data_IF_030266272395
#
_entry.id   IF_030266272395
#
_cell.length_a   1.000
_cell.length_b   1.000
_cell.length_c   1.000
_cell.angle_alpha   90.00
_cell.angle_beta   90.00
_cell.angle_gamma   90.00
#
_symmetry.space_group_name_H-M   'P 1'
#
loop_
_entity.id
_entity.type
_entity.pdbx_description
1 polymer ?
#
# COMPACT_ATOMS: atom_id res chain seq x y z
N UNK A 1 -5.52 -11.89 -5.06
CA UNK A 1 -5.28 -11.24 -5.34
C UNK A 1 -4.61 -10.98 -6.83
N UNK A 2 -5.22 -10.02 -7.56
CA UNK A 2 -5.24 -9.92 -8.83
C UNK A 2 -3.94 -9.71 -8.95
N UNK A 3 -3.42 -10.05 -10.20
CA UNK A 3 -2.06 -10.08 -10.81
C UNK A 3 -2.54 -9.26 -12.05
N UNK A 4 -0.76 -8.83 -12.47
CA UNK A 4 -0.91 -7.45 -13.78
C UNK A 4 -0.87 -8.47 -14.84
N UNK A 5 -0.43 -10.55 -14.92
CA UNK A 5 -0.94 -11.11 -15.91
C UNK A 5 -2.59 -11.26 -16.08
N UNK A 6 -2.93 -11.54 -14.98
CA UNK A 6 -5.01 -11.59 -15.22
C UNK A 6 -5.12 -10.55 -15.87
N UNK A 7 -4.72 -9.32 -15.55
CA UNK A 7 -5.17 -7.57 -16.50
C UNK A 7 -4.40 -8.51 -17.42
N UNK A 8 -3.48 -8.63 -17.79
CA UNK A 8 -3.17 -8.60 -19.29
C UNK A 8 -3.55 -9.95 -20.02
N UNK A 9 -4.23 -10.97 -19.28
CA UNK A 9 -4.92 -12.05 -20.39
C UNK A 9 -6.25 -11.79 -20.60
N UNK A 10 -6.93 -10.48 -19.69
CA UNK A 10 -8.51 -9.80 -19.92
C UNK A 10 -8.10 -9.15 -21.02
N UNK A 11 -7.50 -8.30 -21.11
CA UNK A 11 -7.42 -7.37 -22.46
C UNK A 11 -6.61 -7.53 -23.53
N UNK A 12 -6.23 -8.56 -23.58
CA UNK A 12 -5.11 -9.38 -24.82
C UNK A 12 -3.83 -8.12 -25.18
N UNK A 13 -3.05 -7.90 -23.86
CA UNK A 13 -1.98 -7.09 -24.39
C UNK A 13 -0.97 -7.86 -23.55
N UNK A 14 0.46 -7.39 -23.50
CA UNK A 14 1.58 -8.14 -22.82
C UNK A 14 1.60 -7.41 -21.56
N UNK A 15 1.97 -8.29 -20.59
CA UNK A 15 2.34 -8.07 -18.98
C UNK A 15 2.95 -6.52 -19.06
N UNK A 16 4.19 -6.68 -19.53
CA UNK A 16 4.95 -5.68 -19.73
C UNK A 16 4.48 -4.05 -20.11
N UNK A 17 3.59 -4.16 -20.80
CA UNK A 17 2.70 -3.24 -21.13
C UNK A 17 1.57 -2.73 -20.45
N UNK A 18 1.06 -3.61 -19.83
CA UNK A 18 -0.02 -3.08 -18.93
C UNK A 18 0.68 -2.84 -17.33
N UNK A 19 1.96 -3.50 -16.94
CA UNK A 19 3.14 -2.70 -15.83
C UNK A 19 3.02 -1.44 -16.63
N UNK A 20 3.91 -0.77 -17.79
CA UNK A 20 3.70 0.36 -17.96
C UNK A 20 2.84 1.62 -17.90
N UNK A 21 1.61 1.00 -18.27
CA UNK A 21 0.86 1.58 -17.96
C UNK A 21 0.39 1.93 -16.84
N UNK A 22 -0.04 0.72 -15.75
CA UNK A 22 -0.39 0.93 -14.79
C UNK A 22 0.72 1.74 -13.76
N UNK A 23 2.06 1.37 -13.99
CA UNK A 23 3.39 2.15 -13.70
C UNK A 23 3.12 3.62 -14.08
N UNK A 24 2.46 4.76 -14.49
CA UNK A 24 2.16 5.97 -15.41
C UNK A 24 3.26 6.36 -16.18
N UNK A 25 3.91 5.52 -16.88
CA UNK A 25 4.98 6.01 -17.59
C UNK A 25 4.24 5.59 -19.58
N UNK A 26 3.00 5.82 -19.15
CA UNK A 26 2.67 5.43 -20.52
C UNK A 26 2.29 6.50 -21.93
N UNK A 27 2.99 7.83 -21.51
CA UNK A 27 3.00 9.32 -22.08
C UNK A 27 4.84 8.65 -22.43
N UNK A 28 5.86 8.36 -22.21
CA UNK A 28 7.14 8.59 -22.26
C UNK A 28 7.23 6.99 -23.25
N UNK A 29 6.61 6.17 -23.51
CA UNK A 29 6.50 5.24 -23.86
C UNK A 29 5.34 4.67 -25.43
N UNK A 30 5.15 6.29 -25.59
CA UNK A 30 3.70 6.25 -26.47
C UNK A 30 2.52 5.46 -26.52
N UNK A 31 2.18 5.09 -25.38
CA UNK A 31 0.85 4.13 -25.60
C UNK A 31 -0.14 5.05 -25.74
N UNK A 32 -1.30 4.59 -26.65
CA UNK A 32 -1.85 5.17 -26.94
C UNK A 32 -3.06 5.49 -25.57
N UNK A 33 -4.02 6.76 -25.92
CA UNK A 33 -4.97 6.87 -24.45
C UNK A 33 -5.90 5.79 -24.79
N UNK A 34 -6.56 4.83 -25.54
CA UNK A 34 -7.71 3.79 -25.56
C UNK A 34 -6.93 2.53 -25.52
N UNK A 35 -5.44 2.51 -25.26
CA UNK A 35 -5.01 1.04 -24.97
C UNK A 35 -4.90 1.66 -22.87
N UNK A 36 -4.73 2.69 -22.91
CA UNK A 36 -4.83 3.17 -21.60
C UNK A 36 -6.01 2.93 -20.55
N UNK A 37 -6.88 3.77 -21.29
CA UNK A 37 -8.45 3.32 -21.09
C UNK A 37 -8.89 1.76 -20.54
N UNK A 38 -8.31 1.04 -21.51
CA UNK A 38 -8.91 -0.69 -21.59
C UNK A 38 -8.20 -0.84 -20.57
N UNK A 39 -7.14 -0.73 -20.17
CA UNK A 39 -6.35 -1.06 -19.03
C UNK A 39 -6.74 -1.07 -17.52
N UNK A 40 -6.90 0.51 -17.24
CA UNK A 40 -7.64 0.94 -16.32
C UNK A 40 -9.27 0.54 -16.08
N UNK A 41 -9.93 0.44 -16.97
CA UNK A 41 -10.98 0.00 -16.94
C UNK A 41 -10.62 -1.98 -16.28
N UNK A 42 -10.08 -2.42 -17.22
CA UNK A 42 -9.60 -3.83 -16.29
C UNK A 42 -9.27 -4.12 -15.40
N UNK A 43 -8.47 -3.41 -14.96
CA UNK A 43 -7.92 -3.15 -13.42
C UNK A 43 -9.18 -2.68 -12.74
N UNK A 44 -9.81 -1.47 -12.47
CA UNK A 44 -10.73 -1.69 -11.64
C UNK A 44 -11.78 -2.73 -11.44
N UNK A 45 -12.16 -3.07 -13.07
CA UNK A 45 -13.24 -4.28 -12.84
C UNK A 45 -12.65 -5.62 -12.38
N UNK A 46 -11.46 -6.20 -12.11
CA UNK A 46 -11.06 -7.02 -11.72
C UNK A 46 -10.64 -6.78 -10.28
N UNK A 47 -10.58 -5.31 -9.61
CA UNK A 47 -9.97 -4.85 -8.37
C UNK A 47 -8.57 -5.08 -8.07
N UNK A 48 -8.02 -4.88 -9.45
CA UNK A 48 -6.39 -4.68 -8.93
C UNK A 48 -5.85 -3.63 -8.22
N UNK A 49 -5.03 -4.19 -7.44
CA UNK A 49 -4.26 -3.15 -5.91
C UNK A 49 -3.03 -3.23 -6.53
N UNK A 50 -2.18 -2.50 -6.98
CA UNK A 50 -0.68 -2.07 -6.76
C UNK A 50 0.32 -2.63 -5.41
N UNK A 51 1.06 -4.03 -6.23
CA UNK A 51 1.77 -3.66 -4.90
C UNK A 51 2.67 -3.10 -4.82
N UNK A 52 3.04 -2.45 -4.06
CA UNK A 52 4.16 -1.11 -3.98
C UNK A 52 5.45 -1.72 -3.37
N UNK A 53 5.58 -3.13 -3.13
CA UNK A 53 6.37 -4.04 -2.32
C UNK A 53 7.42 -4.46 -3.60
N UNK A 54 6.70 -5.13 -4.57
CA UNK A 54 6.81 -5.19 -5.63
C UNK A 54 7.38 -3.99 -6.77
N UNK A 55 6.77 -3.37 -6.69
CA UNK A 55 6.87 -1.62 -7.55
C UNK A 55 8.01 -1.05 -7.15
N UNK A 56 8.88 -0.78 -6.24
CA UNK A 56 9.78 -0.53 -5.17
C UNK A 56 10.96 -1.65 -5.74
N UNK A 57 10.87 -2.97 -5.62
CA UNK A 57 11.99 -3.76 -6.22
C UNK A 57 12.11 -3.53 -7.51
N UNK A 58 11.60 -3.06 -8.81
CA UNK A 58 11.60 -3.28 -10.15
C UNK A 58 11.99 -1.20 -10.55
N UNK A 59 12.26 -0.33 -9.60
CA UNK A 59 12.93 0.53 -9.94
C UNK A 59 12.10 2.09 -10.72
N UNK A 60 11.09 1.81 -10.12
CA UNK A 60 9.95 3.08 -11.10
C UNK A 60 9.90 4.21 -10.45
N UNK A 61 9.44 4.99 -11.54
CA UNK A 61 9.20 6.32 -10.99
C UNK A 61 8.43 6.65 -9.50
N UNK A 62 8.93 6.80 -8.44
CA UNK A 62 8.55 7.16 -7.18
C UNK A 62 9.17 5.49 -6.33
N UNK A 63 9.98 5.28 -6.94
CA UNK A 63 10.84 3.86 -5.35
C UNK A 63 11.76 4.53 -5.03
N UNK A 64 11.55 5.64 -5.09
CA UNK A 64 12.85 6.54 -3.99
C UNK A 64 11.65 6.56 -3.02
N UNK A 65 10.55 6.27 -2.44
CA UNK A 65 9.63 6.99 -1.59
C UNK A 65 9.45 5.74 -0.73
N UNK A 66 9.33 5.51 0.06
CA UNK A 66 9.31 4.50 1.22
C UNK A 66 7.07 4.98 1.52
N UNK A 67 6.21 4.61 1.25
CA UNK A 67 5.27 4.52 2.35
C UNK A 67 4.67 4.38 3.28
N UNK A 68 4.43 4.01 4.45
CA UNK A 68 4.35 3.69 5.28
C UNK A 68 2.91 3.80 6.20
N UNK A 69 1.96 2.69 6.02
CA UNK A 69 0.73 2.98 6.80
C UNK A 69 0.99 2.91 8.18
N UNK A 70 0.51 3.99 8.71
CA UNK A 70 -0.27 4.02 10.32
C UNK A 70 -1.65 4.00 10.51
N UNK A 71 -2.14 2.37 11.61
CA UNK A 71 -3.28 2.11 12.03
C UNK A 71 -3.41 2.90 13.09
N UNK A 72 -4.66 3.45 13.61
CA UNK A 72 -4.48 4.55 14.39
C UNK A 72 -5.58 3.70 15.34
N UNK A 73 -5.68 3.11 16.30
CA UNK A 73 -7.21 2.87 17.18
C UNK A 73 -7.95 3.75 17.68
N UNK A 74 -9.02 4.56 16.73
CA UNK A 74 -9.95 5.02 17.96
C UNK A 74 -10.89 4.98 19.18
N UNK A 75 -9.95 5.53 19.85
CA UNK A 75 -10.44 5.36 21.36
C UNK A 75 -9.62 6.26 21.91
N UNK A 76 -9.83 6.36 23.34
CA UNK A 76 -9.70 7.72 24.29
C UNK A 76 -8.14 7.99 24.36
N UNK A 77 -7.22 7.09 23.38
CA UNK A 77 -6.05 7.63 23.66
C UNK A 77 -5.18 8.46 22.03
N UNK A 78 -6.26 8.43 21.40
CA UNK A 78 -6.18 9.66 20.61
C UNK A 78 -5.32 10.45 20.49
N UNK A 79 -5.22 11.21 21.83
CA UNK A 79 -4.71 12.39 22.17
C UNK A 79 -3.18 11.85 22.39
N UNK A 80 -2.66 10.67 22.56
CA UNK A 80 -1.64 10.84 22.52
C UNK A 80 -0.61 11.03 21.19
N UNK A 81 -1.55 10.60 19.72
CA UNK A 81 -1.00 10.58 18.75
C UNK A 81 -0.14 11.67 18.69
N UNK A 82 -0.39 12.88 19.07
CA UNK A 82 0.60 14.23 18.70
C UNK A 82 2.08 14.03 19.29
N UNK A 83 2.30 13.12 20.52
CA UNK A 83 3.87 12.63 20.87
C UNK A 83 4.25 11.81 20.12
N UNK A 84 2.92 10.45 19.75
CA UNK A 84 3.86 9.69 18.66
C UNK A 84 4.35 9.83 17.20
N UNK A 85 3.47 11.36 17.17
CA UNK A 85 4.25 11.89 15.70
C UNK A 85 5.32 12.79 15.58
N UNK A 86 5.30 13.03 16.94
CA UNK A 86 6.51 14.05 16.67
C UNK A 86 8.23 13.14 16.62
N UNK A 87 7.70 12.08 17.74
CA UNK A 87 9.18 10.70 17.83
C UNK A 87 8.98 10.17 16.64
N UNK A 88 7.98 10.20 16.16
CA UNK A 88 8.19 9.49 14.42
C UNK A 88 8.80 10.52 13.72
N UNK A 89 7.97 11.76 13.23
CA UNK A 89 8.97 12.92 12.28
C UNK A 89 10.23 13.17 12.70
N UNK A 90 11.08 12.98 13.95
CA UNK A 90 11.94 13.08 14.17
C UNK A 90 12.67 12.05 13.72
N UNK A 91 12.73 10.64 13.66
CA UNK A 91 13.07 9.45 13.25
C UNK A 91 13.34 9.65 11.74
N UNK A 92 11.93 9.94 10.99
CA UNK A 92 11.95 10.45 9.51
C UNK A 92 12.83 11.22 8.96
N UNK A 93 13.22 12.15 9.43
CA UNK A 93 14.19 13.15 9.34
C UNK A 93 15.58 12.94 8.99
N UNK A 94 15.70 12.08 9.85
CA UNK A 94 17.17 11.06 10.02
C UNK A 94 17.13 10.53 8.56
N UNK A 95 16.11 9.92 7.80
CA UNK A 95 16.66 9.12 6.76
C UNK A 95 16.97 9.79 5.30
N UNK A 96 17.31 9.86 4.83
CA UNK A 96 18.21 9.85 3.44
C UNK A 96 16.51 9.62 2.25
N UNK A 97 15.96 8.84 2.24
CA UNK A 97 14.42 8.17 1.40
C UNK A 97 13.29 9.23 2.12
N UNK A 98 12.71 9.96 1.10
CA UNK A 98 11.64 9.87 1.58
C UNK A 98 10.50 9.54 1.86
N UNK A 99 9.64 9.74 2.73
CA UNK A 99 8.99 8.86 3.75
C UNK A 99 7.23 9.64 4.13
N UNK A 100 6.46 8.68 3.16
CA UNK A 100 4.96 9.27 2.91
C UNK A 100 4.29 8.47 4.21
N UNK A 101 3.91 8.81 5.35
CA UNK A 101 2.76 8.54 6.42
C UNK A 101 1.37 8.48 5.89
N UNK A 102 0.66 7.46 5.76
CA UNK A 102 -0.66 7.21 5.70
C UNK A 102 -1.41 6.94 6.81
N UNK A 103 -2.14 7.47 7.52
CA UNK A 103 -3.16 7.15 8.74
C UNK A 103 -4.54 6.59 8.16
N UNK A 104 -4.49 5.23 8.32
CA UNK A 104 -5.54 4.38 8.68
C UNK A 104 -6.15 4.54 10.57
N UNK A 105 -7.07 5.13 10.48
CA UNK A 105 -8.14 4.88 11.69
C UNK A 105 -8.93 3.43 11.64
N UNK A 106 -9.23 2.91 12.58
CA UNK A 106 -9.43 1.51 12.66
C UNK A 106 -10.07 1.78 14.45
N UNK A 107 -11.24 0.95 14.25
CA UNK A 107 -11.89 0.47 15.44
C UNK A 107 -11.40 -0.85 16.25
N UNK A 108 -11.26 -0.97 17.55
CA UNK A 108 -10.53 -2.17 18.48
C UNK A 108 -11.37 -3.32 17.88
N UNK A 109 -10.28 -4.15 17.86
CA UNK A 109 -11.04 -5.92 17.61
C UNK A 109 -11.52 -6.38 16.27
N UNK A 110 -11.52 -5.39 15.27
CA UNK A 110 -11.77 -4.88 13.74
C UNK A 110 -10.87 -4.81 12.97
N UNK A 111 -9.24 -4.99 13.76
CA UNK A 111 -8.17 -4.68 12.61
C UNK A 111 -8.05 -5.39 11.20
N UNK A 112 -8.27 -6.82 11.30
CA UNK A 112 -8.79 -7.70 10.55
C UNK A 112 -9.07 -7.71 9.20
N UNK A 113 -10.50 -6.38 9.40
CA UNK A 113 -11.10 -6.06 8.30
C UNK A 113 -10.48 -5.02 7.51
N UNK A 114 -9.48 -4.41 7.90
CA UNK A 114 -8.49 -3.67 7.12
C UNK A 114 -8.04 -4.07 5.89
N UNK A 115 -8.79 -3.42 4.54
CA UNK A 115 -8.13 -4.38 3.55
C UNK A 115 -7.05 -3.75 3.24
N UNK A 116 -6.52 -2.32 3.09
CA UNK A 116 -5.20 -1.69 3.42
C UNK A 116 -4.21 -2.54 4.12
N UNK A 117 -4.28 -3.26 5.42
CA UNK A 117 -3.33 -4.52 5.91
C UNK A 117 -3.46 -5.44 5.70
N UNK A 118 -4.60 -5.97 5.29
CA UNK A 118 -3.96 -7.38 4.65
C UNK A 118 -3.85 -7.78 3.23
N UNK A 119 -4.10 -7.02 2.24
CA UNK A 119 -3.53 -6.60 1.01
C UNK A 119 -2.15 -6.38 1.02
N UNK A 120 -1.59 -5.14 1.77
CA UNK A 120 -0.62 -4.66 1.89
C UNK A 120 -0.35 -3.93 0.17
N UNK A 121 -1.58 -3.61 0.10
CA UNK A 121 -1.62 -2.38 -1.43
C UNK A 121 -1.37 -1.18 -0.59
N UNK A 122 -0.56 -0.42 -1.56
CA UNK A 122 -0.18 0.93 -1.55
C UNK A 122 0.83 1.37 -0.16
N UNK A 123 1.43 0.47 0.34
CA UNK A 123 2.26 0.68 1.75
C UNK A 123 3.06 -0.44 1.52
N UNK A 124 4.79 -0.05 1.75
CA UNK A 124 5.57 -0.79 1.88
C UNK A 124 5.83 -1.56 3.33
N UNK A 125 4.94 -0.58 4.59
CA UNK A 125 5.33 -1.21 5.65
C UNK A 125 4.06 -0.73 6.58
N UNK A 126 3.60 -1.67 7.17
CA UNK A 126 2.61 -1.04 8.50
C UNK A 126 3.63 -0.60 9.90
N UNK A 127 2.70 0.08 10.74
CA UNK A 127 2.82 0.54 12.12
C UNK A 127 1.77 0.59 13.08
N UNK A 128 1.26 -0.70 13.90
CA UNK A 128 -0.26 -0.54 14.72
C UNK A 128 -0.04 0.04 15.67
N UNK A 129 -0.86 1.12 15.67
CA UNK A 129 -1.02 1.58 17.57
C UNK A 129 -2.25 1.53 18.35
N UNK A 130 -1.74 1.59 19.78
CA UNK A 130 -2.90 1.30 20.27
C UNK A 130 -3.96 -0.61 20.00
N UNK A 131 -2.99 -1.13 19.62
CA UNK A 131 -3.68 -2.80 19.44
C UNK A 131 -4.60 -2.50 20.51
N UNK A 132 -5.52 -3.88 20.69
CA UNK A 132 -6.56 -4.13 21.72
C UNK A 132 -5.73 -6.07 21.45
N UNK A 133 -5.68 -6.63 22.47
CA UNK A 133 -5.53 -7.51 22.50
C UNK A 133 -6.38 -8.41 21.11
N UNK A 134 -7.31 -8.38 20.92
CA UNK A 134 -7.81 -9.34 19.81
C UNK A 134 -7.12 -8.84 18.30
N UNK A 135 -6.46 -7.76 18.34
CA UNK A 135 -6.21 -7.49 17.54
C UNK A 135 -4.40 -7.57 17.51
N UNK A 136 -3.90 -7.64 18.31
CA UNK A 136 -2.83 -8.52 18.40
C UNK A 136 -2.37 -10.22 18.28
N UNK A 137 -3.43 -10.76 18.91
CA UNK A 137 -3.57 -11.97 18.64
C UNK A 137 -3.82 -12.67 16.65
N UNK A 138 -4.89 -11.51 16.44
CA UNK A 138 -4.97 -11.48 14.74
C UNK A 138 -3.53 -11.08 13.97
N UNK A 139 -2.46 -10.34 14.69
CA UNK A 139 -1.26 -10.33 13.79
C UNK A 139 -0.26 -11.11 14.25
N UNK A 140 -0.20 -12.11 15.40
CA UNK A 140 0.37 -12.93 15.76
C UNK A 140 0.05 -14.59 14.45
N UNK A 141 -1.35 -14.85 14.56
CA UNK A 141 -1.83 -15.73 13.87
C UNK A 141 -1.78 -15.54 12.52
N UNK A 142 -1.25 -14.60 12.18
CA UNK A 142 -1.70 -14.10 10.23
C UNK A 142 -0.45 -13.24 9.89
N UNK A 143 0.21 -14.54 8.35
CA UNK A 143 1.14 -14.07 8.02
C UNK A 143 0.48 -12.84 7.04
N UNK A 144 1.31 -11.46 7.02
CA UNK A 144 0.51 -10.39 6.73
C UNK A 144 1.60 -10.20 5.35
N UNK A 145 0.99 -9.74 4.14
CA UNK A 145 2.18 -9.08 3.15
C UNK A 145 3.07 -7.87 3.07
N UNK A 146 3.55 -7.39 4.27
CA UNK A 146 4.27 -6.53 4.33
C UNK A 146 4.78 -6.54 5.83
N UNK A 147 5.96 -5.91 6.41
CA UNK A 147 6.05 -5.91 7.30
C UNK A 147 5.65 -5.04 8.76
N UNK A 148 5.19 -5.54 9.76
CA UNK A 148 4.53 -4.42 10.51
C UNK A 148 5.17 -4.64 12.05
N UNK A 149 5.27 -3.13 12.53
CA UNK A 149 5.65 -2.63 13.61
C UNK A 149 4.83 -2.09 14.44
N UNK A 150 4.92 -2.67 15.82
CA UNK A 150 3.94 -2.26 16.85
C UNK A 150 4.42 -1.31 17.90
#
# INVERSE_FOLDING_TARGET
MVTIKQIAQEVGISSSTVSIVLGGKAAERKISTATQEKIFAAAARLGYQPNMAARSLRGGSGANELVVAMFWAQDFRASMMFRFWDGLRAEIEKTARPVRLVIYPYVNDHLKESEALTSGANCHAAIICNASYADLQFLEDTQLPLPVGL
#
